data_IF_644878723125
#
_entry.id   IF_644878723125
#
_cell.length_a   1.000
_cell.length_b   1.000
_cell.length_c   1.000
_cell.angle_alpha   90.00
_cell.angle_beta   90.00
_cell.angle_gamma   90.00
#
_symmetry.space_group_name_H-M   'P 1'
#
loop_
_entity.id
_entity.type
_entity.pdbx_description
1 polymer ?
#
# COMPACT_ATOMS: atom_id res chain seq x y z
N UNK A 1 -21.42 -6.91 23.27
CA UNK A 1 -21.35 -6.09 22.03
C UNK A 1 -20.00 -6.99 21.88
N UNK A 2 -20.20 -7.40 20.65
CA UNK A 2 -19.17 -8.00 19.78
C UNK A 2 -18.32 -7.26 19.04
N UNK A 3 -16.65 -7.44 19.18
CA UNK A 3 -15.44 -6.83 18.51
C UNK A 3 -14.82 -7.07 17.43
N UNK A 4 -15.01 -6.55 16.27
CA UNK A 4 -13.84 -6.27 14.91
C UNK A 4 -12.89 -5.98 15.34
N UNK A 5 -11.60 -6.07 14.88
CA UNK A 5 -10.01 -5.39 14.86
C UNK A 5 -9.72 -5.98 13.40
N UNK A 6 -9.50 -4.93 12.81
CA UNK A 6 -9.15 -4.91 11.53
C UNK A 6 -7.78 -4.57 11.54
N UNK A 7 -6.58 -5.08 10.86
CA UNK A 7 -4.99 -4.25 11.20
C UNK A 7 -5.16 -4.12 9.48
N UNK A 8 -4.69 -2.58 9.59
CA UNK A 8 -4.49 -2.65 8.18
C UNK A 8 -5.59 -1.76 7.69
N UNK A 9 -5.61 -0.43 6.86
CA UNK A 9 -6.59 -0.02 6.42
C UNK A 9 -6.33 0.27 4.68
N UNK A 10 -5.65 -0.44 4.27
CA UNK A 10 -5.50 -0.54 2.77
C UNK A 10 -6.34 -1.18 1.91
N UNK A 11 -6.63 -1.50 0.76
CA UNK A 11 -7.30 -2.06 -0.14
C UNK A 11 -8.58 -3.23 0.55
N UNK A 12 -7.79 -3.90 0.91
CA UNK A 12 -8.16 -5.37 1.36
C UNK A 12 -9.04 -4.78 3.17
N UNK A 13 -8.34 -4.26 3.90
CA UNK A 13 -9.21 -3.91 5.46
C UNK A 13 -10.40 -2.61 5.37
N UNK A 14 -10.52 -1.64 3.93
CA UNK A 14 -11.64 -0.74 4.01
C UNK A 14 -12.28 -1.58 3.35
N UNK A 15 -12.29 -2.31 2.53
CA UNK A 15 -13.45 -3.11 1.57
C UNK A 15 -13.92 -4.13 2.71
N UNK A 16 -13.84 -5.13 3.69
CA UNK A 16 -14.00 -5.51 4.76
C UNK A 16 -14.77 -4.74 5.97
N UNK A 17 -13.86 -3.71 6.29
CA UNK A 17 -15.31 -2.64 6.82
C UNK A 17 -16.03 -2.14 6.04
N UNK A 18 -16.22 -1.64 5.08
CA UNK A 18 -17.22 -1.31 4.87
C UNK A 18 -18.43 -2.69 4.34
N UNK A 19 -17.86 -3.82 4.08
CA UNK A 19 -18.64 -4.97 4.10
C UNK A 19 -19.68 -5.50 4.94
N UNK A 20 -18.67 -5.55 6.46
CA UNK A 20 -19.37 -6.06 7.51
C UNK A 20 -20.04 -4.37 7.85
N UNK A 21 -20.24 -3.63 7.96
CA UNK A 21 -20.39 -2.72 8.40
C UNK A 21 -22.14 -2.06 7.90
N UNK A 22 -22.34 -3.31 6.90
CA UNK A 22 -23.29 -3.44 6.22
C UNK A 22 -24.32 -4.65 6.63
N UNK A 23 -23.29 -5.35 6.97
CA UNK A 23 -24.57 -6.92 7.57
C UNK A 23 -24.35 -7.03 8.46
N UNK A 24 -23.98 -6.39 9.61
CA UNK A 24 -23.24 -6.85 11.09
C UNK A 24 -24.42 -5.36 11.33
N UNK A 25 -25.14 -5.72 12.25
CA UNK A 25 -26.13 -5.10 13.32
C UNK A 25 -24.70 -4.09 14.21
N UNK A 26 -25.09 -2.92 14.22
CA UNK A 26 -24.23 -1.66 15.41
C UNK A 26 -24.46 -2.08 16.25
N UNK A 27 -25.99 -2.27 17.05
CA UNK A 27 -26.15 -2.27 18.38
C UNK A 27 -25.29 -3.65 18.91
N UNK A 28 -24.81 -4.78 17.96
CA UNK A 28 -24.24 -6.18 18.22
C UNK A 28 -22.87 -6.04 18.12
N UNK A 29 -22.52 -5.36 17.21
CA UNK A 29 -21.23 -5.45 16.58
C UNK A 29 -20.04 -4.07 16.76
N UNK A 30 -19.16 -3.96 17.00
CA UNK A 30 -18.37 -2.63 16.55
C UNK A 30 -17.27 -3.03 15.99
N UNK A 31 -16.57 -2.64 15.13
CA UNK A 31 -15.53 -2.63 14.02
C UNK A 31 -14.78 -1.38 14.54
N UNK A 32 -13.29 -1.74 14.64
CA UNK A 32 -11.86 -0.94 14.77
C UNK A 32 -11.40 -1.22 13.45
N UNK A 33 -10.81 -0.41 12.74
CA UNK A 33 -9.70 -0.90 12.11
C UNK A 33 -8.08 0.43 12.29
N UNK A 34 -7.08 -0.46 12.45
CA UNK A 34 -5.90 0.27 12.73
C UNK A 34 -5.12 0.35 11.87
N UNK A 35 -4.50 2.04 11.60
CA UNK A 35 -3.67 1.50 10.69
C UNK A 35 -2.52 3.00 11.21
N UNK A 36 -1.57 3.08 10.49
CA UNK A 36 -0.72 4.18 11.00
C UNK A 36 -0.34 5.29 10.37
N UNK A 37 -0.95 5.28 8.64
CA UNK A 37 -0.74 5.96 7.50
C UNK A 37 -2.24 6.89 7.54
N UNK A 38 -1.94 8.08 7.01
CA UNK A 38 -3.04 8.69 6.73
C UNK A 38 -3.67 8.72 5.67
N UNK A 39 -2.90 7.90 4.48
CA UNK A 39 -3.20 8.21 3.00
C UNK A 39 -3.22 6.84 2.26
N UNK A 40 -4.43 6.28 1.70
CA UNK A 40 -4.52 5.71 1.02
C UNK A 40 -4.46 5.30 -0.29
N UNK A 41 -3.63 4.46 -0.61
CA UNK A 41 -3.30 4.76 -2.49
C UNK A 41 -3.53 3.51 -2.87
N UNK A 42 -4.37 4.17 -4.06
CA UNK A 42 -4.63 3.09 -5.21
C UNK A 42 -3.18 2.63 -6.13
N UNK A 43 -2.91 1.67 -5.20
CA UNK A 43 -1.29 1.22 -5.86
C UNK A 43 -1.06 1.04 -7.25
N UNK A 44 -2.56 -0.18 -7.92
CA UNK A 44 -1.70 -0.25 -9.22
C UNK A 44 -2.13 1.00 -10.32
N UNK A 45 -2.12 2.04 -9.71
CA UNK A 45 -2.30 3.20 -10.55
C UNK A 45 -0.53 3.64 -10.47
N UNK A 46 0.20 3.19 -9.69
CA UNK A 46 1.85 3.54 -9.50
C UNK A 46 1.78 3.31 -11.12
N UNK A 47 2.23 2.11 -11.57
CA UNK A 47 2.34 1.40 -12.94
C UNK A 47 2.25 2.61 -13.59
N UNK A 48 1.31 3.38 -13.54
CA UNK A 48 1.18 4.75 -14.76
C UNK A 48 1.26 5.83 -14.52
N UNK A 49 1.89 6.03 -13.10
CA UNK A 49 2.38 7.81 -12.79
C UNK A 49 3.79 7.39 -13.54
N UNK A 50 4.82 7.30 -13.80
CA UNK A 50 6.15 7.26 -14.70
C UNK A 50 5.79 7.83 -15.65
N UNK A 51 4.92 7.67 -16.73
CA UNK A 51 4.12 7.71 -17.91
C UNK A 51 3.32 8.85 -18.12
N UNK A 52 3.18 9.52 -17.00
CA UNK A 52 2.01 10.56 -16.55
C UNK A 52 0.42 10.38 -16.99
N UNK A 53 0.30 9.10 -17.15
CA UNK A 53 -1.05 8.39 -17.40
C UNK A 53 -2.05 8.89 -16.23
N UNK A 54 -1.42 8.52 -15.15
CA UNK A 54 -2.45 8.79 -13.76
C UNK A 54 -1.42 10.13 -13.10
N UNK A 55 -2.01 10.81 -12.94
CA UNK A 55 -1.61 12.15 -11.77
C UNK A 55 -1.41 11.98 -9.91
N UNK A 56 -0.50 12.19 -9.23
CA UNK A 56 -0.50 11.90 -7.86
C UNK A 56 -2.08 12.07 -7.10
N UNK A 57 -2.95 12.64 -7.79
CA UNK A 57 -4.51 13.15 -7.16
C UNK A 57 -5.53 11.74 -7.68
N UNK A 58 -5.09 10.85 -8.56
CA UNK A 58 -5.73 9.95 -8.60
C UNK A 58 -5.34 8.73 -7.98
N UNK A 59 -4.53 8.68 -7.78
CA UNK A 59 -4.11 7.60 -6.63
C UNK A 59 -3.77 7.77 -5.56
N UNK A 60 -3.86 9.10 -4.94
CA UNK A 60 -3.48 9.19 -2.94
C UNK A 60 -4.78 9.81 -3.10
N UNK A 61 -5.13 9.24 -1.99
CA UNK A 61 -6.62 10.32 -1.28
C UNK A 61 -6.29 9.74 0.52
N UNK A 62 -7.07 10.62 1.52
CA UNK A 62 -7.04 9.74 2.77
C UNK A 62 -8.04 9.10 3.08
N UNK A 63 -7.24 8.08 4.28
CA UNK A 63 -8.17 7.06 4.12
C UNK A 63 -9.89 7.01 5.22
N UNK A 64 -9.60 8.37 5.91
CA UNK A 64 -11.09 8.83 6.32
C UNK A 64 -11.90 8.61 5.28
N UNK A 65 -11.92 8.74 3.89
CA UNK A 65 -12.71 8.83 3.08
C UNK A 65 -13.48 7.13 2.88
N UNK A 66 -12.31 6.55 3.35
CA UNK A 66 -13.01 5.09 2.74
C UNK A 66 -13.30 4.73 3.91
N UNK A 67 -13.14 4.91 5.13
CA UNK A 67 -13.81 4.42 6.73
C UNK A 67 -15.45 4.85 6.62
N UNK A 68 -16.52 3.83 6.53
CA UNK A 68 -18.03 3.70 6.74
C UNK A 68 -18.10 4.50 8.30
N UNK A 69 -19.15 5.00 7.94
CA UNK A 69 -19.63 5.59 9.49
C UNK A 69 -20.10 4.63 10.58
N UNK A 70 -19.91 4.49 11.58
CA UNK A 70 -19.76 3.90 12.42
C UNK A 70 -19.05 2.46 12.81
N UNK A 71 -17.59 2.36 11.94
CA UNK A 71 -16.38 2.49 12.08
C UNK A 71 -15.18 3.30 12.85
N UNK A 72 -14.36 2.36 13.58
CA UNK A 72 -13.17 3.60 14.32
C UNK A 72 -12.38 3.21 13.93
N UNK A 73 -11.66 4.15 13.23
CA UNK A 73 -10.61 4.09 12.82
C UNK A 73 -9.64 4.69 14.04
N UNK A 74 -8.48 3.67 14.38
CA UNK A 74 -7.54 4.29 15.27
C UNK A 74 -6.23 4.37 14.59
N UNK A 75 -5.68 5.36 14.50
CA UNK A 75 -4.54 6.48 13.81
C UNK A 75 -2.93 5.94 14.49
N UNK A 76 -2.25 4.76 14.54
CA UNK A 76 -1.64 4.42 15.27
C UNK A 76 -0.30 2.68 14.52
N UNK A 77 0.33 3.07 15.08
CA UNK A 77 1.19 1.52 14.55
C UNK A 77 1.08 0.52 15.57
N UNK A 78 0.43 -0.51 14.33
CA UNK A 78 0.30 -1.91 15.36
C UNK A 78 1.91 -2.38 15.62
N UNK A 79 2.28 -3.03 16.95
CA UNK A 79 3.11 -3.84 17.24
C UNK A 79 3.21 -5.01 17.37
N UNK A 80 2.57 -5.58 17.51
CA UNK A 80 2.02 -7.29 17.79
C UNK A 80 0.80 -7.81 18.12
N UNK A 81 0.47 -9.18 17.59
CA UNK A 81 -0.90 -9.70 18.52
C UNK A 81 -0.27 -10.90 19.16
N UNK A 82 -1.04 -10.24 20.07
CA UNK A 82 -0.95 -11.43 21.25
C UNK A 82 -2.07 -12.36 21.25
N UNK A 83 -2.33 -13.43 20.35
CA UNK A 83 -2.76 -14.31 19.94
C UNK A 83 -3.57 -15.24 21.36
N UNK A 84 -2.56 -15.80 21.99
CA UNK A 84 -3.43 -16.31 22.92
C UNK A 84 -3.93 -15.75 24.06
N UNK A 85 -4.05 -14.66 23.80
CA UNK A 85 -5.10 -13.74 24.77
C UNK A 85 -6.07 -12.96 23.79
N UNK A 86 -6.20 -13.05 22.52
CA UNK A 86 -7.04 -12.38 21.55
C UNK A 86 -7.28 -11.01 21.78
N UNK A 87 -5.70 -10.56 21.57
CA UNK A 87 -5.48 -8.91 21.79
C UNK A 87 -4.13 -8.87 20.73
N UNK A 88 -4.44 -7.20 21.01
CA UNK A 88 -2.93 -6.64 19.39
C UNK A 88 -3.02 -5.37 20.88
N UNK A 89 -1.27 -5.76 20.08
CA UNK A 89 -0.62 -4.03 21.32
C UNK A 89 0.22 -3.57 20.00
N UNK A 90 -0.61 -1.95 20.51
CA UNK A 90 -0.06 -0.84 19.38
C UNK A 90 1.16 -0.28 20.15
N UNK A 91 2.18 0.47 19.00
CA UNK A 91 3.19 0.54 19.51
C UNK A 91 3.40 2.38 20.82
N UNK A 92 2.33 2.37 20.74
CA UNK A 92 2.21 3.23 22.14
C UNK A 92 1.54 2.40 23.55
N UNK A 93 1.32 1.42 23.07
CA UNK A 93 0.99 0.79 24.12
C UNK A 93 -0.54 0.21 24.46
N UNK A 94 -0.97 1.04 24.28
CA UNK A 94 -2.59 0.44 24.06
C UNK A 94 -3.10 -0.86 23.60
N UNK A 95 -3.59 -1.68 24.14
CA UNK A 95 -4.52 -2.99 23.91
C UNK A 95 -5.81 -2.67 23.48
N UNK A 96 -5.75 -4.02 22.78
CA UNK A 96 -7.14 -3.85 21.85
C UNK A 96 -7.27 -5.51 21.66
N UNK A 97 -8.46 -5.74 22.52
CA UNK A 97 -8.81 -7.16 22.28
C UNK A 97 -9.86 -7.37 21.09
N UNK A 98 -10.29 -8.29 20.62
CA UNK A 98 -10.65 -8.55 19.53
C UNK A 98 -11.34 -9.69 19.84
N UNK A 99 -13.06 -10.36 19.26
CA UNK A 99 -13.42 -11.76 19.07
C UNK A 99 -13.19 -12.31 17.64
N UNK A 100 -13.09 -11.19 16.68
CA UNK A 100 -12.62 -11.86 15.50
C UNK A 100 -11.50 -10.51 14.92
N UNK A 101 -10.61 -11.09 14.36
CA UNK A 101 -8.88 -10.27 14.15
C UNK A 101 -8.99 -10.64 12.67
N UNK A 102 -9.02 -9.62 11.90
CA UNK A 102 -8.44 -9.50 10.38
C UNK A 102 -6.99 -8.54 9.95
N UNK A 103 -6.58 -9.71 9.38
CA UNK A 103 -5.18 -9.06 9.03
C UNK A 103 -5.22 -9.12 7.87
N UNK A 104 -4.94 -7.65 7.46
CA UNK A 104 -5.04 -6.79 6.28
C UNK A 104 -4.04 -5.80 5.72
N UNK A 105 -2.42 -6.00 6.40
CA UNK A 105 -1.64 -5.47 6.50
C UNK A 105 -0.75 -4.70 5.30
N UNK A 106 -1.22 -5.88 4.36
CA UNK A 106 -0.35 -5.75 2.80
C UNK A 106 1.18 -6.18 3.22
N UNK A 107 1.73 -6.04 1.91
CA UNK A 107 3.39 -6.09 1.36
C UNK A 107 4.60 -5.00 1.70
N UNK A 108 5.46 -5.12 2.01
CA UNK A 108 6.22 -3.82 1.74
C UNK A 108 7.32 -4.83 0.76
N UNK A 109 7.97 -3.51 -0.09
CA UNK A 109 9.31 -3.69 -0.80
C UNK A 109 10.53 -3.86 0.08
N UNK A 110 11.41 -4.98 0.14
CA UNK A 110 12.53 -4.92 0.70
C UNK A 110 13.79 -4.47 -0.04
N UNK A 111 14.03 -3.47 -0.28
CA UNK A 111 15.33 -3.45 -1.31
C UNK A 111 16.79 -3.15 0.04
N UNK A 112 16.79 -3.53 1.10
CA UNK A 112 17.67 -3.26 2.59
C UNK A 112 18.32 -4.96 1.82
N UNK A 113 17.60 -6.19 1.12
CA UNK A 113 17.77 -7.51 1.24
C UNK A 113 18.70 -7.83 -0.14
N UNK A 114 19.23 -6.55 -0.76
CA UNK A 114 19.90 -6.53 -2.30
C UNK A 114 20.87 -5.80 -1.80
N UNK A 115 21.63 -6.23 -1.96
CA UNK A 115 22.97 -6.09 -2.03
C UNK A 115 23.58 -5.04 -3.12
N UNK A 116 23.97 -3.53 -1.72
CA UNK A 116 24.35 -2.26 -3.31
C UNK A 116 22.88 -1.23 -3.27
N UNK A 117 21.57 -2.17 -3.20
CA UNK A 117 20.42 -1.82 -3.72
C UNK A 117 20.30 -0.07 -3.15
N UNK A 118 20.40 0.45 -1.66
CA UNK A 118 19.98 1.12 -1.28
C UNK A 118 20.94 2.13 -1.37
N UNK A 119 21.68 2.12 -1.98
CA UNK A 119 23.20 3.02 -2.26
C UNK A 119 22.59 4.16 -2.86
N UNK A 120 24.17 5.42 -3.15
CA UNK A 120 23.82 6.59 -4.15
C UNK A 120 22.78 6.78 -4.89
N UNK A 121 22.57 5.65 -5.79
CA UNK A 121 21.61 5.90 -7.20
C UNK A 121 20.19 5.34 -6.59
N UNK A 122 19.88 5.00 -5.58
CA UNK A 122 18.59 4.66 -5.37
C UNK A 122 17.49 5.69 -5.26
N UNK A 123 16.45 5.81 -5.83
CA UNK A 123 15.60 6.82 -6.24
C UNK A 123 16.30 7.93 -7.37
N UNK A 124 17.61 7.83 -7.29
CA UNK A 124 18.04 8.61 -8.78
C UNK A 124 18.48 8.09 -10.33
N UNK A 125 18.88 6.81 -10.69
CA UNK A 125 18.84 6.09 -11.67
C UNK A 125 18.32 4.86 -11.39
N UNK A 126 18.22 4.15 -10.22
CA UNK A 126 17.28 2.99 -9.99
C UNK A 126 16.48 3.08 -9.06
N UNK A 127 15.41 2.48 -9.56
CA UNK A 127 13.80 3.12 -9.21
C UNK A 127 13.26 1.42 -9.34
N UNK A 128 12.10 1.55 -7.63
CA UNK A 128 10.51 0.84 -8.05
C UNK A 128 9.59 1.63 -8.19
N UNK A 129 8.72 0.92 -8.91
CA UNK A 129 7.26 1.08 -9.36
C UNK A 129 5.91 0.57 -8.06
N UNK A 130 7.04 0.16 -6.98
CA UNK A 130 5.96 -0.56 -6.10
C UNK A 130 5.31 0.65 -5.38
N UNK A 131 6.09 1.29 -4.77
CA UNK A 131 5.82 2.64 -3.71
C UNK A 131 5.44 3.91 -5.01
N UNK A 132 4.36 4.57 -4.01
CA UNK A 132 4.42 5.95 -4.20
C UNK A 132 5.58 7.24 -4.85
N UNK A 133 6.50 7.11 -3.92
CA UNK A 133 7.85 7.60 -3.94
C UNK A 133 8.78 7.28 -4.74
N UNK A 134 8.68 5.72 -5.43
CA UNK A 134 9.30 5.11 -6.79
C UNK A 134 8.79 5.28 -7.98
N UNK A 135 7.53 5.62 -7.92
CA UNK A 135 6.82 5.77 -9.09
C UNK A 135 6.84 7.01 -9.51
N UNK A 136 6.79 8.07 -8.35
CA UNK A 136 6.60 9.42 -8.81
C UNK A 136 8.25 10.12 -9.29
N UNK A 137 9.01 9.65 -8.47
CA UNK A 137 10.55 9.42 -8.81
C UNK A 137 10.58 9.33 -10.21
N UNK A 138 10.76 8.37 -10.75
CA UNK A 138 10.74 7.62 -11.88
C UNK A 138 10.30 8.04 -12.85
N UNK A 139 8.73 8.93 -12.47
CA UNK A 139 7.77 10.04 -13.59
C UNK A 139 8.68 11.25 -13.90
N UNK A 140 9.94 11.32 -12.76
CA UNK A 140 10.52 12.90 -12.80
C UNK A 140 11.45 12.55 -13.77
N UNK A 141 12.10 11.41 -12.98
CA UNK A 141 13.46 11.07 -14.43
C UNK A 141 13.18 10.92 -16.06
N UNK A 142 12.35 9.81 -16.36
CA UNK A 142 11.95 9.39 -17.60
C UNK A 142 11.38 11.07 -18.32
N UNK A 143 10.79 11.76 -17.61
CA UNK A 143 10.86 13.21 -18.44
C UNK A 143 12.40 14.13 -19.04
N UNK A 144 12.95 13.97 -17.97
CA UNK A 144 14.57 14.28 -19.02
C UNK A 144 15.25 13.15 -19.49
N UNK A 145 14.81 11.72 -19.29
CA UNK A 145 15.38 11.06 -20.10
C UNK A 145 16.19 11.17 -22.01
N UNK A 146 16.93 11.44 -21.98
CA UNK A 146 17.34 11.36 -23.16
C UNK A 146 17.42 10.01 -24.41
N UNK A 147 17.46 8.85 -23.68
CA UNK A 147 18.07 7.61 -23.64
C UNK A 147 19.01 6.52 -23.47
N UNK A 148 19.19 5.58 -23.99
CA UNK A 148 20.33 4.90 -23.11
C UNK A 148 19.80 3.57 -22.65
N UNK A 149 20.57 2.61 -21.84
CA UNK A 149 19.79 1.20 -21.34
C UNK A 149 19.47 1.17 -19.87
N UNK A 150 17.55 0.94 -20.59
CA UNK A 150 16.76 0.72 -19.78
C UNK A 150 16.82 -0.74 -19.14
N UNK A 151 16.90 -1.59 -17.89
CA UNK A 151 16.73 -2.30 -17.21
C UNK A 151 15.35 -2.69 -16.35
N UNK A 152 14.92 -3.75 -16.93
CA UNK A 152 13.37 -3.91 -15.97
C UNK A 152 13.52 -5.03 -15.07
N UNK A 153 14.10 -5.29 -13.53
CA UNK A 153 14.29 -6.71 -13.44
C UNK A 153 13.20 -7.04 -11.91
N UNK A 154 13.43 -8.24 -12.30
CA UNK A 154 12.65 -9.00 -10.50
C UNK A 154 13.50 -8.93 -9.88
N UNK A 155 13.72 -9.14 -8.98
CA UNK A 155 14.74 -9.34 -7.85
C UNK A 155 14.62 -10.90 -7.32
N UNK A 156 13.37 -10.62 -6.27
CA UNK A 156 12.87 -11.89 -6.02
C UNK A 156 11.28 -12.66 -6.31
N UNK A 157 10.69 -13.08 -5.90
CA UNK A 157 9.21 -13.80 -6.12
C UNK A 157 9.05 -14.76 -4.75
N UNK A 158 7.99 -14.03 -3.62
CA UNK A 158 7.21 -13.24 -4.45
C UNK A 158 6.72 -12.20 -4.46
N UNK A 159 6.11 -11.29 -5.53
CA UNK A 159 5.98 -9.63 -5.66
C UNK A 159 4.02 -9.83 -5.96
N UNK A 160 3.67 -8.74 -5.41
CA UNK A 160 2.85 -7.88 -5.60
C UNK A 160 2.43 -7.94 -7.15
N UNK A 161 1.38 -8.13 -7.75
CA UNK A 161 0.88 -7.79 -8.97
C UNK A 161 2.52 -8.29 -10.15
N UNK A 162 2.52 -9.51 -10.38
CA UNK A 162 3.58 -10.27 -10.75
C UNK A 162 3.76 -9.75 -12.41
N UNK A 163 2.33 -9.08 -13.01
CA UNK A 163 2.42 -9.10 -14.28
C UNK A 163 2.95 -7.49 -14.22
N UNK A 164 3.15 -6.62 -13.60
CA UNK A 164 3.06 -5.24 -13.24
C UNK A 164 4.85 -4.96 -14.53
N UNK A 165 5.68 -5.69 -14.09
CA UNK A 165 6.94 -5.69 -14.84
C UNK A 165 7.05 -6.11 -16.24
N UNK A 166 6.32 -6.55 -16.85
CA UNK A 166 5.94 -6.96 -18.21
C UNK A 166 4.89 -5.98 -18.43
N UNK A 167 4.30 -5.40 -18.04
CA UNK A 167 3.34 -4.16 -18.65
C UNK A 167 3.87 -3.05 -18.41
N UNK A 168 4.88 -3.08 -17.71
CA UNK A 168 5.72 -1.08 -17.35
C UNK A 168 6.45 -1.47 -18.94
N UNK A 169 7.04 -2.91 -19.36
CA UNK A 169 7.92 -2.39 -20.45
C UNK A 169 7.55 -2.28 -21.83
N UNK A 170 5.66 -3.16 -21.74
CA UNK A 170 5.12 -2.54 -23.17
C UNK A 170 4.97 -0.95 -23.17
N UNK A 171 4.36 -0.27 -22.23
CA UNK A 171 4.19 0.97 -21.61
C UNK A 171 5.13 2.09 -21.78
N UNK A 172 6.66 1.03 -21.64
CA UNK A 172 7.96 2.16 -21.33
C UNK A 172 8.13 2.20 -23.18
N UNK A 173 7.87 1.03 -23.66
CA UNK A 173 8.66 1.16 -25.34
C UNK A 173 7.56 2.11 -26.11
N UNK A 174 5.76 1.80 -25.43
CA UNK A 174 5.18 2.79 -26.30
C UNK A 174 5.41 3.99 -25.94
N UNK A 175 5.72 4.40 -24.72
CA UNK A 175 5.87 5.89 -24.39
C UNK A 175 7.20 6.78 -24.90
N UNK A 176 8.28 6.19 -25.08
CA UNK A 176 9.17 6.25 -25.96
C UNK A 176 9.11 5.92 -27.60
N UNK A 177 8.55 5.16 -28.07
CA UNK A 177 8.31 5.44 -29.29
C UNK A 177 7.59 6.76 -29.75
N UNK A 178 6.60 7.03 -28.92
CA UNK A 178 5.94 8.50 -29.10
C UNK A 178 6.36 9.29 -28.41
N UNK A 179 6.82 9.69 -27.94
CA UNK A 179 7.93 10.77 -26.97
C UNK A 179 7.83 11.84 -27.70
#
# INVERSE_FOLDING_TARGET
MKSILILGAGTAGTMMANHLRKKLSSSKWKITIVDKEETHYYQPGFLFLPFNIYKPKQVKKSIDKFIPKGVHLIREKIDRIVKDENKVILENGTTLSYDILIIATGTNIAPQEIEGMLGDHWHKSVFDFYTYEGAKNLRNKLKEWEGGKMVIHICEMPIKCPVAPLEFSFLADSFFVNK
#
